data_IF_864039768485
#
_entry.id   IF_864039768485
#
_cell.length_a   1.000
_cell.length_b   1.000
_cell.length_c   1.000
_cell.angle_alpha   90.00
_cell.angle_beta   90.00
_cell.angle_gamma   90.00
#
_symmetry.space_group_name_H-M   'P 1'
#
loop_
_entity.id
_entity.type
_entity.pdbx_description
1 polymer ?
#
# COMPACT_ATOMS: atom_id res chain seq x y z
N UNK A 1 -15.34 6.24 1.34
CA UNK A 1 -14.04 6.32 1.59
C UNK A 1 -12.83 7.14 1.87
N UNK A 2 -12.63 8.25 0.75
CA UNK A 2 -12.29 9.49 0.88
C UNK A 2 -12.09 9.84 2.61
N UNK A 3 -13.53 10.64 2.17
CA UNK A 3 -14.03 11.30 2.79
C UNK A 3 -14.06 10.73 5.09
N UNK A 4 -14.40 9.64 4.93
CA UNK A 4 -14.71 8.86 6.16
C UNK A 4 -13.22 9.00 6.66
N UNK A 5 -12.51 8.23 5.31
CA UNK A 5 -10.01 8.28 5.79
C UNK A 5 -9.88 9.42 6.41
N UNK A 6 -10.17 10.58 5.46
CA UNK A 6 -9.66 11.68 5.58
C UNK A 6 -10.18 12.33 7.41
N UNK A 7 -11.50 12.18 6.98
CA UNK A 7 -12.24 12.49 8.95
C UNK A 7 -11.34 12.05 9.93
N UNK A 8 -11.07 10.87 9.89
CA UNK A 8 -10.40 9.83 10.67
C UNK A 8 -8.97 9.87 10.88
N UNK A 9 -8.57 10.48 9.84
CA UNK A 9 -6.80 10.48 10.06
C UNK A 9 -6.48 12.07 10.60
N UNK A 10 -7.58 12.50 10.68
CA UNK A 10 -7.79 14.57 10.96
C UNK A 10 -7.74 14.16 12.76
N UNK A 11 -9.42 13.12 13.00
CA UNK A 11 -9.24 12.57 14.21
C UNK A 11 -8.21 12.48 15.19
N UNK A 12 -7.49 11.56 14.79
CA UNK A 12 -6.43 11.03 15.54
C UNK A 12 -4.82 11.74 14.97
N UNK A 13 -5.11 12.82 14.37
CA UNK A 13 -4.35 14.01 14.56
C UNK A 13 -4.15 14.86 15.65
N UNK A 14 -5.55 15.61 15.66
CA UNK A 14 -6.22 16.64 16.79
C UNK A 14 -7.43 15.60 17.60
N UNK A 15 -7.20 14.52 18.85
CA UNK A 15 -8.27 14.04 19.31
C UNK A 15 -9.23 14.69 19.56
N UNK A 16 -9.15 16.40 19.76
CA UNK A 16 -9.92 17.07 20.42
C UNK A 16 -11.68 16.77 19.79
N UNK A 17 -12.55 17.17 20.86
CA UNK A 17 -14.06 17.26 20.02
C UNK A 17 -14.36 18.64 20.48
N UNK A 18 -13.34 19.56 20.25
CA UNK A 18 -13.96 20.89 20.37
C UNK A 18 -15.03 21.37 19.01
N UNK A 19 -15.69 22.32 19.20
CA UNK A 19 -16.57 22.31 17.61
C UNK A 19 -15.82 22.97 17.14
N UNK A 20 -14.81 23.80 17.00
CA UNK A 20 -13.84 23.98 16.19
C UNK A 20 -13.14 23.05 15.36
N UNK A 21 -12.33 22.11 16.00
CA UNK A 21 -11.92 21.01 15.45
C UNK A 21 -12.56 20.06 14.49
N UNK A 22 -13.88 20.14 14.78
CA UNK A 22 -14.97 18.93 14.14
C UNK A 22 -15.61 20.04 13.11
N UNK A 23 -15.45 21.12 13.09
CA UNK A 23 -16.00 21.69 12.14
C UNK A 23 -14.76 21.91 10.61
N UNK A 24 -13.33 21.71 11.08
CA UNK A 24 -12.23 21.90 10.49
C UNK A 24 -11.85 20.60 9.96
N UNK A 25 -12.34 19.31 10.79
CA UNK A 25 -12.31 17.86 10.17
C UNK A 25 -13.24 17.80 9.05
N UNK A 26 -14.31 18.44 9.39
CA UNK A 26 -15.57 18.31 8.14
C UNK A 26 -14.96 19.16 7.06
N UNK A 27 -14.52 20.37 6.99
CA UNK A 27 -14.21 20.91 6.13
C UNK A 27 -12.81 19.99 5.18
N UNK A 28 -11.92 19.46 5.78
CA UNK A 28 -10.62 19.18 5.68
C UNK A 28 -11.00 17.83 4.52
N UNK A 29 -11.62 16.67 5.20
CA UNK A 29 -12.24 15.43 4.52
C UNK A 29 -13.59 16.01 3.38
N UNK A 30 -14.20 17.23 3.56
CA UNK A 30 -14.80 17.44 1.98
C UNK A 30 -14.02 17.87 1.11
N UNK A 31 -12.98 18.46 1.55
CA UNK A 31 -11.94 19.11 0.18
C UNK A 31 -11.15 17.52 0.07
N UNK A 32 -10.81 16.84 0.93
CA UNK A 32 -10.30 15.98 0.37
C UNK A 32 -10.55 14.71 -0.52
N UNK A 33 -12.18 14.95 -0.31
CA UNK A 33 -13.13 13.79 -1.15
C UNK A 33 -13.29 14.55 -2.09
N UNK A 34 -13.37 15.96 -2.36
CA UNK A 34 -14.07 16.53 -3.57
C UNK A 34 -12.43 16.94 -4.91
N UNK A 35 -11.34 16.56 -4.03
CA UNK A 35 -10.28 16.45 -5.10
C UNK A 35 -9.99 15.18 -4.78
N UNK A 36 -9.93 14.32 -4.27
CA UNK A 36 -9.72 12.63 -4.18
C UNK A 36 -10.29 11.76 -5.02
N UNK A 37 -12.04 12.22 -5.36
CA UNK A 37 -12.34 11.72 -5.97
C UNK A 37 -12.04 11.60 -7.73
N UNK A 38 -11.55 12.52 -7.89
CA UNK A 38 -11.19 12.92 -9.40
C UNK A 38 -9.14 12.30 -9.09
N UNK A 39 -8.68 12.11 -8.30
CA UNK A 39 -7.11 11.84 -8.78
C UNK A 39 -7.12 9.90 -8.50
N UNK A 40 -8.18 9.96 -7.30
CA UNK A 40 -8.17 8.32 -7.06
C UNK A 40 -8.84 6.81 -7.67
N UNK A 41 -8.10 6.46 -8.71
CA UNK A 41 -9.02 5.55 -9.10
C UNK A 41 -9.89 4.64 -8.50
N UNK A 42 -11.38 4.32 -8.71
CA UNK A 42 -11.88 3.54 -8.21
C UNK A 42 -11.27 1.95 -7.86
N UNK A 43 -11.56 1.26 -6.60
CA UNK A 43 -10.86 -0.18 -6.77
C UNK A 43 -11.36 -0.41 -4.94
N UNK A 44 -11.05 -1.64 -4.55
CA UNK A 44 -11.40 -1.89 -3.44
C UNK A 44 -9.89 -1.66 -1.84
N UNK A 45 -9.78 -0.91 -1.81
CA UNK A 45 -8.73 -0.18 -1.24
C UNK A 45 -8.62 -1.02 0.30
N UNK A 46 -9.55 -1.67 0.89
CA UNK A 46 -10.16 -1.68 2.03
C UNK A 46 -9.47 -3.27 1.63
N UNK A 47 -9.58 -4.38 0.73
CA UNK A 47 -9.01 -5.72 0.31
C UNK A 47 -7.54 -5.18 0.40
N UNK A 48 -6.81 -4.42 -0.37
CA UNK A 48 -5.62 -4.31 -0.39
C UNK A 48 -5.19 -3.89 1.21
N UNK A 49 -5.25 -2.77 1.79
CA UNK A 49 -4.66 -2.93 3.21
C UNK A 49 -4.63 -3.56 3.88
N UNK A 50 -5.61 -4.69 4.02
CA UNK A 50 -5.97 -5.70 5.13
C UNK A 50 -5.06 -6.97 4.48
N UNK A 51 -4.41 -6.63 3.23
CA UNK A 51 -3.54 -7.98 2.91
C UNK A 51 -2.24 -7.67 3.14
N UNK A 52 -2.24 -6.25 2.92
CA UNK A 52 -0.88 -5.52 3.52
C UNK A 52 -0.21 -5.80 4.72
N UNK A 53 -1.58 -4.88 5.94
CA UNK A 53 -1.49 -5.69 7.04
C UNK A 53 -1.13 -6.82 7.88
N UNK A 54 -1.98 -7.73 7.23
CA UNK A 54 -1.29 -9.20 7.09
C UNK A 54 -0.16 -9.97 6.98
N UNK A 55 0.45 -9.45 6.13
CA UNK A 55 1.47 -9.78 5.27
C UNK A 55 2.85 -9.09 6.10
N UNK A 56 3.21 -7.71 6.50
CA UNK A 56 4.06 -7.07 6.83
C UNK A 56 4.83 -7.71 8.26
N UNK A 57 4.22 -8.21 9.13
CA UNK A 57 4.96 -9.00 10.38
C UNK A 57 5.38 -10.00 9.25
N UNK A 58 5.31 -10.82 8.70
CA UNK A 58 6.03 -12.15 7.79
C UNK A 58 7.36 -11.79 7.38
N UNK A 59 6.94 -10.70 6.68
CA UNK A 59 7.95 -9.97 5.61
C UNK A 59 9.14 -9.15 6.90
N UNK A 60 9.18 -8.67 7.52
CA UNK A 60 9.75 -8.29 8.77
C UNK A 60 10.47 -9.24 9.41
N UNK A 61 10.12 -10.55 9.92
CA UNK A 61 10.91 -11.42 10.02
C UNK A 61 11.51 -12.24 9.00
N UNK A 62 11.24 -12.80 7.54
CA UNK A 62 11.76 -12.81 6.98
C UNK A 62 12.75 -11.73 6.36
N UNK A 63 12.84 -10.57 6.68
CA UNK A 63 14.10 -9.51 6.65
C UNK A 63 15.24 -10.07 7.20
N UNK A 64 14.83 -10.52 8.75
CA UNK A 64 15.84 -10.97 9.66
C UNK A 64 17.11 -12.07 9.41
N UNK A 65 15.92 -12.93 8.81
CA UNK A 65 16.17 -14.30 8.46
C UNK A 65 17.42 -14.00 7.69
N UNK A 66 17.44 -13.18 6.01
CA UNK A 66 18.20 -12.40 5.09
C UNK A 66 19.73 -12.37 5.27
N UNK A 67 19.25 -11.73 6.29
CA UNK A 67 21.01 -11.13 7.30
C UNK A 67 21.76 -11.93 7.66
N UNK A 68 21.41 -13.21 7.48
CA UNK A 68 21.88 -14.75 8.11
C UNK A 68 22.64 -15.94 7.18
N UNK A 69 21.61 -15.42 6.04
CA UNK A 69 21.86 -16.45 5.01
C UNK A 69 22.71 -16.01 3.41
N UNK A 70 23.26 -16.78 2.89
CA UNK A 70 23.89 -16.38 1.60
C UNK A 70 22.71 -16.28 0.55
N UNK A 71 22.63 -15.12 -0.44
CA UNK A 71 21.50 -14.66 -1.34
C UNK A 71 21.98 -14.49 -3.03
N UNK A 72 21.16 -15.34 -3.51
CA UNK A 72 20.96 -15.52 -4.79
C UNK A 72 20.23 -14.85 -5.82
N UNK A 73 20.81 -13.42 -6.64
CA UNK A 73 19.38 -13.05 -7.18
C UNK A 73 18.87 -13.73 -8.43
N UNK A 74 17.46 -13.47 -8.23
CA UNK A 74 17.22 -14.05 -9.68
C UNK A 74 16.09 -12.71 -10.32
N UNK A 75 15.23 -12.87 -11.73
CA UNK A 75 14.58 -12.55 -12.16
C UNK A 75 13.14 -13.04 -12.03
N UNK A 76 11.79 -12.61 -11.91
CA UNK A 76 10.86 -13.42 -12.29
C UNK A 76 9.84 -12.43 -13.23
N UNK A 77 8.98 -12.86 -13.07
CA UNK A 77 7.58 -12.00 -14.14
C UNK A 77 6.49 -12.21 -13.51
N UNK A 78 5.29 -11.16 -13.26
CA UNK A 78 4.57 -11.51 -12.72
C UNK A 78 3.47 -10.91 -13.27
N UNK A 79 1.69 -11.69 -13.84
CA UNK A 79 0.94 -10.48 -14.38
C UNK A 79 0.57 -9.19 -13.57
N UNK A 80 0.50 -8.18 -14.44
CA UNK A 80 -0.34 -6.56 -14.17
C UNK A 80 -1.54 -6.96 -13.77
N UNK A 81 -2.11 -6.82 -12.47
CA UNK A 81 -3.95 -6.48 -12.24
C UNK A 81 -4.62 -5.19 -13.32
N UNK A 82 -5.59 -5.35 -14.35
CA UNK A 82 -5.58 -3.96 -14.89
C UNK A 82 -6.59 -3.29 -14.00
N UNK A 83 -6.87 -3.40 -13.17
CA UNK A 83 -7.64 -2.44 -11.64
C UNK A 83 -6.30 -1.57 -11.34
N UNK A 84 -5.94 -0.32 -11.56
CA UNK A 84 -5.02 0.59 -10.81
C UNK A 84 -4.43 -0.08 -9.38
N UNK A 85 -5.81 0.20 -8.74
CA UNK A 85 -5.70 0.31 -7.42
C UNK A 85 -5.11 -1.34 -6.91
N UNK A 86 -5.66 -2.68 -7.40
CA UNK A 86 -5.08 -3.94 -7.23
C UNK A 86 -3.56 -4.15 -7.80
N UNK A 87 -3.51 -3.16 -9.02
CA UNK A 87 -1.92 -3.22 -9.14
C UNK A 87 -1.29 -2.26 -7.75
N UNK A 88 -1.46 -1.02 -7.97
CA UNK A 88 -0.84 -0.78 -6.51
C UNK A 88 -0.44 -1.73 -5.42
N UNK A 89 -1.63 -2.09 -4.72
CA UNK A 89 -1.72 -3.47 -3.90
C UNK A 89 -0.77 -4.16 -4.30
N UNK A 90 -0.40 -4.92 -5.59
CA UNK A 90 0.27 -5.98 -5.99
C UNK A 90 1.87 -5.57 -5.58
N UNK A 91 1.67 -4.34 -5.85
CA UNK A 91 3.43 -3.86 -6.15
C UNK A 91 3.81 -3.67 -4.63
N UNK A 92 2.93 -2.79 -4.07
CA UNK A 92 3.30 -2.88 -2.83
C UNK A 92 3.24 -3.93 -2.04
N UNK A 93 2.92 -4.85 -2.10
CA UNK A 93 2.41 -6.25 -1.35
C UNK A 93 3.82 -7.00 -1.92
N UNK A 94 4.39 -6.87 -3.24
CA UNK A 94 5.57 -8.02 -3.29
C UNK A 94 6.71 -7.21 -2.75
N UNK A 95 7.01 -5.43 -3.56
CA UNK A 95 7.99 -4.80 -2.70
C UNK A 95 7.76 -4.93 -1.23
N UNK A 96 7.19 -4.86 -0.19
CA UNK A 96 7.04 -5.19 1.03
C UNK A 96 7.10 -6.53 1.83
N UNK A 97 7.52 -7.65 0.92
CA UNK A 97 7.77 -9.29 0.65
C UNK A 97 9.03 -9.23 0.48
N UNK A 98 9.44 -9.43 1.75
CA UNK A 98 11.24 -9.31 1.87
C UNK A 98 11.54 -10.47 0.54
N UNK A 99 12.90 -10.63 -0.11
CA UNK A 99 13.42 -11.40 -1.52
C UNK A 99 12.73 -10.59 -2.44
N UNK A 100 11.65 -9.74 -2.72
CA UNK A 100 11.01 -9.39 -3.52
C UNK A 100 11.16 -7.83 -3.97
N UNK A 101 11.35 -7.01 -5.28
CA UNK A 101 11.15 -6.10 -5.33
C UNK A 101 10.80 -5.85 -6.63
N UNK A 102 9.79 -5.07 -7.10
CA UNK A 102 9.47 -4.61 -8.16
C UNK A 102 10.23 -3.55 -8.71
N UNK A 103 10.80 -3.99 -9.93
CA UNK A 103 11.83 -3.34 -10.65
C UNK A 103 11.51 -2.37 -11.80
N UNK A 104 10.62 -2.70 -12.26
CA UNK A 104 9.97 -2.34 -13.47
C UNK A 104 8.58 -3.47 -14.02
N UNK A 105 8.28 -1.84 -14.49
CA UNK A 105 6.47 -2.44 -15.20
C UNK A 105 6.58 -1.87 -17.11
N UNK A 106 6.16 -3.78 -17.42
CA UNK A 106 5.84 -3.79 -18.98
C UNK A 106 4.79 -4.37 -19.50
N UNK A 107 3.79 -3.25 -19.93
CA UNK A 107 2.57 -3.21 -20.16
C UNK A 107 1.74 -3.86 -19.17
N UNK A 108 1.64 -5.33 -19.29
CA UNK A 108 0.44 -6.41 -18.42
C UNK A 108 1.12 -7.27 -17.96
N UNK A 109 3.03 -6.88 -17.12
CA UNK A 109 3.80 -7.66 -16.41
C UNK A 109 4.32 -6.86 -15.52
N UNK A 110 5.11 -7.43 -14.55
CA UNK A 110 5.88 -6.71 -13.30
C UNK A 110 6.89 -7.21 -13.48
N UNK A 111 7.84 -6.90 -13.23
CA UNK A 111 9.27 -7.61 -13.28
C UNK A 111 9.57 -7.60 -12.32
N UNK A 112 9.77 -8.81 -11.43
CA UNK A 112 10.43 -8.60 -9.60
C UNK A 112 12.13 -8.98 -9.92
N UNK A 113 12.35 -8.48 -8.96
CA UNK A 113 13.89 -8.89 -8.97
C UNK A 113 13.65 -9.46 -7.46
N UNK A 114 13.82 -11.16 -7.64
CA UNK A 114 14.28 -12.02 -6.41
C UNK A 114 15.41 -12.29 -5.94
N UNK A 115 15.53 -12.60 -4.43
CA UNK A 115 16.38 -13.12 -3.64
C UNK A 115 16.05 -14.42 -3.10
N UNK A 116 16.83 -15.45 -3.51
CA UNK A 116 16.64 -16.59 -2.97
C UNK A 116 17.67 -17.01 -2.29
N UNK A 117 17.23 -17.81 -1.16
CA UNK A 117 17.71 -18.90 -0.16
C UNK A 117 18.13 -20.37 -1.09
N UNK A 118 19.96 -20.62 -0.89
CA UNK A 118 20.84 -21.33 -1.71
C UNK A 118 20.41 -22.49 -0.66
#
# INVERSE_FOLDING_TARGET
MIFSLSFLIWMMLEPSLSSDNLFFALLSASISWLVGRKVIPKGNGFKVLTKLVFKYPVAVFQAFRLLLTRQLFSITETVSPDNRIDEFGKIVSITLTPEELVVHKDRNKLIIHGVKEK
#
